data_IF_596102938840
#
_entry.id   IF_596102938840
#
_cell.length_a   1.000
_cell.length_b   1.000
_cell.length_c   1.000
_cell.angle_alpha   90.00
_cell.angle_beta   90.00
_cell.angle_gamma   90.00
#
_symmetry.space_group_name_H-M   'P 1'
#
loop_
_entity.id
_entity.type
_entity.pdbx_description
1 polymer ?
#
# COMPACT_ATOMS: atom_id res chain seq x y z
N UNK A 1 -5.40 -10.17 25.01
CA UNK A 1 -4.81 -8.62 24.22
C UNK A 1 -4.45 -8.96 22.93
N UNK A 2 -4.94 -8.82 21.84
CA UNK A 2 -4.58 -9.03 20.10
C UNK A 2 -2.96 -7.99 20.41
N UNK A 3 -2.21 -8.44 19.30
CA UNK A 3 -1.03 -7.72 19.36
C UNK A 3 -1.26 -6.51 18.79
N UNK A 4 0.00 -5.43 19.53
CA UNK A 4 0.02 -3.97 18.42
C UNK A 4 0.37 -4.33 17.14
N UNK A 5 0.76 -5.27 16.95
CA UNK A 5 1.33 -5.61 15.06
C UNK A 5 0.70 -6.61 14.82
N UNK A 6 -0.57 -6.63 15.46
CA UNK A 6 -1.72 -7.44 14.94
C UNK A 6 -1.86 -7.36 13.16
N UNK A 7 -1.48 -8.09 12.29
CA UNK A 7 -1.71 -8.15 10.56
C UNK A 7 -3.22 -7.61 10.35
N UNK A 8 -2.93 -6.63 10.41
CA UNK A 8 -4.42 -6.26 9.96
C UNK A 8 -5.00 -6.48 7.95
N UNK A 9 -5.86 -6.95 7.94
CA UNK A 9 -6.22 -6.97 6.42
C UNK A 9 -6.74 -5.74 5.80
N UNK A 10 -6.07 -5.46 4.50
CA UNK A 10 -6.78 -4.22 4.07
C UNK A 10 -8.44 -4.44 3.97
N UNK A 11 -8.82 -2.92 4.22
CA UNK A 11 -9.86 -2.60 4.72
C UNK A 11 -10.83 -3.66 6.09
N UNK A 12 -10.15 -3.75 7.07
CA UNK A 12 -10.59 -4.69 7.94
C UNK A 12 -11.54 -3.83 9.00
N UNK A 13 -11.52 -2.65 8.96
CA UNK A 13 -12.02 -1.30 9.73
C UNK A 13 -13.61 -0.56 8.48
N UNK A 14 -13.37 -0.82 7.72
CA UNK A 14 -14.37 -0.84 6.65
C UNK A 14 -15.12 -1.66 6.04
N UNK A 15 -15.07 -2.88 6.12
CA UNK A 15 -15.62 -4.32 5.45
C UNK A 15 -16.03 -5.06 6.81
N UNK A 16 -17.27 -6.52 6.87
CA UNK A 16 -16.84 -7.25 7.58
C UNK A 16 -15.79 -8.08 7.20
N UNK A 17 -15.86 -9.18 8.02
CA UNK A 17 -14.60 -10.29 8.49
C UNK A 17 -14.54 -11.19 6.99
N UNK A 18 -15.47 -11.35 6.53
CA UNK A 18 -16.04 -12.18 5.44
C UNK A 18 -16.98 -11.69 4.30
N UNK A 19 -16.16 -10.12 3.69
CA UNK A 19 -17.14 -9.50 2.69
C UNK A 19 -17.87 -9.68 1.82
N UNK A 20 -18.86 -9.84 1.59
CA UNK A 20 -19.49 -9.90 -0.19
C UNK A 20 -18.97 -8.79 -1.00
N UNK A 21 -18.77 -9.25 -2.22
CA UNK A 21 -18.95 -8.26 -3.64
C UNK A 21 -19.62 -7.28 -3.89
N UNK A 22 -20.72 -6.99 -2.84
CA UNK A 22 -21.23 -5.31 -2.81
C UNK A 22 -20.74 -4.75 -1.86
N UNK A 23 -20.21 -5.32 -0.86
CA UNK A 23 -19.64 -4.50 0.03
C UNK A 23 -18.28 -3.67 -0.15
N UNK A 24 -17.66 -5.31 -0.51
CA UNK A 24 -16.22 -4.26 -1.51
C UNK A 24 -16.08 -3.35 -2.53
N UNK A 25 -17.61 -3.76 -3.43
CA UNK A 25 -17.40 -3.24 -4.50
C UNK A 25 -18.14 -1.65 -3.92
N UNK A 26 -18.78 -1.19 -2.86
CA UNK A 26 -19.33 -0.22 -2.34
C UNK A 26 -18.18 0.61 -1.99
N UNK A 27 -17.37 0.04 -1.00
CA UNK A 27 -16.00 0.55 -0.71
C UNK A 27 -14.90 0.74 -1.41
N UNK A 28 -14.46 -0.50 -2.65
CA UNK A 28 -13.34 0.49 -2.99
C UNK A 28 -13.64 1.19 -4.12
N UNK A 29 -14.89 0.83 -5.06
CA UNK A 29 -15.14 1.30 -6.27
C UNK A 29 -16.10 2.59 -6.31
N UNK A 30 -17.36 2.72 -5.25
CA UNK A 30 -18.18 3.81 -5.22
C UNK A 30 -17.77 4.80 -4.65
N UNK A 31 -17.15 4.91 -3.25
CA UNK A 31 -16.63 5.59 -2.35
C UNK A 31 -14.80 5.72 -2.80
N UNK A 32 -14.35 5.06 -3.62
CA UNK A 32 -13.20 4.94 -4.11
C UNK A 32 -11.54 4.92 -3.05
N UNK A 33 -12.22 4.09 -1.84
CA UNK A 33 -11.68 4.12 -0.75
C UNK A 33 -10.11 3.13 -0.81
N UNK A 34 -9.28 3.23 -0.30
CA UNK A 34 -8.15 2.18 -0.35
C UNK A 34 -7.65 2.25 0.88
N UNK A 35 -6.56 0.86 0.81
CA UNK A 35 -6.18 0.87 2.18
C UNK A 35 -5.35 1.65 3.05
N UNK A 36 -5.46 1.62 4.51
CA UNK A 36 -4.64 2.80 5.38
C UNK A 36 -3.57 2.90 5.32
N UNK A 37 -2.93 4.33 4.75
CA UNK A 37 -1.56 4.46 5.34
C UNK A 37 -1.15 5.63 6.75
N UNK A 38 -0.30 5.02 7.08
CA UNK A 38 -0.20 5.41 8.33
C UNK A 38 0.29 6.78 8.42
N UNK A 39 0.04 7.38 9.44
CA UNK A 39 1.33 8.95 9.12
C UNK A 39 2.53 8.71 9.46
N UNK A 40 2.75 7.97 10.05
CA UNK A 40 4.30 7.26 10.59
C UNK A 40 5.30 6.99 9.42
N UNK A 41 3.89 6.82 8.29
CA UNK A 41 5.21 5.79 6.74
C UNK A 41 5.37 7.37 6.28
N UNK A 42 5.02 8.26 6.52
CA UNK A 42 5.61 9.63 5.93
C UNK A 42 6.66 10.33 6.31
N UNK A 43 6.54 9.77 7.56
CA UNK A 43 7.96 10.59 8.43
C UNK A 43 9.36 9.71 7.94
N UNK A 44 8.82 8.55 7.70
CA UNK A 44 10.02 7.73 7.13
C UNK A 44 10.46 7.84 5.56
N UNK A 45 10.97 7.90 5.49
CA UNK A 45 11.39 8.29 4.03
C UNK A 45 11.29 6.92 3.38
N UNK A 46 12.04 5.66 3.28
CA UNK A 46 12.05 4.51 3.10
C UNK A 46 10.44 3.78 2.81
N UNK A 47 9.44 4.08 3.57
CA UNK A 47 8.01 3.76 3.99
C UNK A 47 7.30 4.68 3.30
N UNK A 48 7.71 5.71 3.27
CA UNK A 48 7.00 6.76 2.09
C UNK A 48 7.30 6.49 0.85
N UNK A 49 8.52 6.18 0.24
CA UNK A 49 8.31 5.50 -1.17
C UNK A 49 8.17 4.06 -1.51
N UNK A 50 8.46 3.19 -0.13
CA UNK A 50 7.17 2.09 -0.40
C UNK A 50 5.80 2.23 -0.86
N UNK A 51 5.09 3.27 -0.15
CA UNK A 51 3.82 3.51 0.14
C UNK A 51 3.66 3.94 -1.04
N UNK A 52 4.74 5.17 -1.85
CA UNK A 52 4.12 5.63 -3.32
C UNK A 52 3.90 4.26 -3.97
N UNK A 53 4.68 3.45 -4.34
CA UNK A 53 4.56 2.44 -5.04
C UNK A 53 2.99 1.42 -4.56
N UNK A 54 2.79 0.77 -3.75
CA UNK A 54 1.99 0.77 -3.52
C UNK A 54 0.53 1.51 -4.01
N UNK A 55 0.53 2.73 -3.62
CA UNK A 55 -0.34 3.90 -4.49
C UNK A 55 -0.94 3.79 -5.69
N UNK A 56 0.83 3.52 -6.34
CA UNK A 56 0.43 3.48 -7.87
C UNK A 56 0.22 2.12 -8.15
N UNK A 57 0.26 1.09 -7.41
CA UNK A 57 -0.65 -0.11 -7.69
C UNK A 57 -1.50 -0.46 -7.50
N UNK A 58 -2.53 0.14 -6.20
CA UNK A 58 -3.92 0.22 -6.57
C UNK A 58 -4.69 1.59 -7.08
N UNK A 59 -4.08 2.02 -8.38
CA UNK A 59 -4.86 3.29 -9.11
C UNK A 59 -6.34 2.83 -9.54
N UNK A 60 -7.24 3.49 -9.50
CA UNK A 60 -8.39 3.27 -9.92
C UNK A 60 -8.04 3.07 -11.52
N UNK A 61 -7.56 4.11 -11.96
CA UNK A 61 -6.76 3.58 -13.35
C UNK A 61 -6.50 2.52 -14.23
N UNK A 62 -7.13 1.76 -14.00
CA UNK A 62 -5.59 0.46 -14.33
C UNK A 62 -4.37 0.61 -15.21
N UNK A 63 -4.66 1.35 -16.46
CA UNK A 63 -3.48 1.69 -17.32
C UNK A 63 -2.36 2.50 -16.57
N UNK A 64 -2.47 3.19 -15.53
CA UNK A 64 -1.38 3.76 -15.07
C UNK A 64 -1.25 2.66 -13.73
N UNK A 65 -1.56 1.61 -13.23
CA UNK A 65 -0.99 0.71 -12.51
C UNK A 65 0.06 -0.22 -12.84
N UNK A 66 1.26 -0.27 -12.12
CA UNK A 66 2.09 -0.91 -12.12
C UNK A 66 2.68 -2.50 -12.90
N UNK A 67 3.30 -2.46 -13.78
CA UNK A 67 3.33 -4.21 -14.09
C UNK A 67 4.40 -4.65 -12.92
N UNK A 68 4.04 -5.75 -12.37
CA UNK A 68 5.19 -6.29 -12.00
C UNK A 68 6.66 -6.31 -11.99
N UNK A 69 7.01 -5.79 -13.06
CA UNK A 69 8.52 -5.50 -13.76
C UNK A 69 8.72 -4.41 -12.98
N UNK A 70 7.64 -3.34 -13.77
CA UNK A 70 8.11 -1.97 -12.72
C UNK A 70 7.81 -2.02 -10.97
N UNK A 71 6.70 -2.58 -10.50
CA UNK A 71 7.21 -3.03 -9.28
C UNK A 71 8.32 -3.42 -8.71
N UNK A 72 9.31 -4.72 -8.90
CA UNK A 72 10.26 -4.85 -8.93
C UNK A 72 11.55 -3.81 -9.36
N UNK A 73 11.61 -3.26 -10.31
CA UNK A 73 12.68 -2.50 -10.77
C UNK A 73 12.41 -1.11 -9.44
N UNK A 74 11.32 -0.64 -9.16
CA UNK A 74 11.22 0.33 -8.32
C UNK A 74 11.42 0.28 -6.64
N UNK A 75 11.58 -1.24 -6.77
CA UNK A 75 11.90 -1.44 -5.38
C UNK A 75 13.05 -1.99 -5.19
N UNK A 76 14.05 -2.02 -5.94
CA UNK A 76 15.25 -2.53 -6.41
C UNK A 76 16.10 -1.40 -6.18
N UNK A 77 15.58 0.24 -6.80
CA UNK A 77 16.06 1.27 -6.64
C UNK A 77 15.77 2.02 -5.60
N UNK A 78 14.78 1.62 -4.94
CA UNK A 78 14.71 2.35 -3.33
C UNK A 78 15.68 1.15 -2.19
N UNK A 79 15.76 -0.39 -2.35
CA UNK A 79 16.72 -0.74 -1.46
C UNK A 79 18.42 -0.11 -2.09
N UNK A 80 18.56 0.07 -3.38
CA UNK A 80 20.02 0.55 -3.44
C UNK A 80 20.44 2.13 -3.02
N UNK A 81 19.06 3.23 -3.51
CA UNK A 81 19.39 4.40 -2.86
C UNK A 81 19.36 3.95 -1.34
N UNK A 82 19.04 3.39 -0.43
CA UNK A 82 18.97 3.40 1.03
C UNK A 82 20.00 2.79 1.45
N UNK A 83 20.79 1.68 0.73
CA UNK A 83 22.27 1.35 0.91
C UNK A 83 23.10 2.75 0.56
N UNK A 84 23.14 2.98 -0.02
CA UNK A 84 24.38 4.09 -0.53
C UNK A 84 23.76 5.18 0.81
N UNK A 85 22.96 5.67 1.19
CA UNK A 85 22.96 6.52 2.16
C UNK A 85 23.26 5.92 3.79
N UNK A 86 23.52 4.58 3.88
CA UNK A 86 23.49 3.96 4.82
C UNK A 86 25.62 3.82 4.80
N UNK A 87 25.75 3.44 3.68
CA UNK A 87 27.37 3.48 3.51
C UNK A 87 27.95 4.92 2.68
N UNK A 88 27.44 5.96 2.97
CA UNK A 88 28.54 7.22 2.40
C UNK A 88 28.55 7.92 3.91
#
# INVERSE_FOLDING_TARGET
>A
PASPFAESLPYYDLVSRDPTIKEMREVVVTQGVRPYESYHWRENNVLRDVSRVMRECWSANPSSRLTAMNVRLSMDRLAQTELNLRFS
#
